data_IF_639741057233
#
_entry.id   IF_639741057233
#
_cell.length_a   1.000
_cell.length_b   1.000
_cell.length_c   1.000
_cell.angle_alpha   90.00
_cell.angle_beta   90.00
_cell.angle_gamma   90.00
#
_symmetry.space_group_name_H-M   'P 1'
#
loop_
_entity.id
_entity.type
_entity.pdbx_description
1 polymer ?
#
# COMPACT_ATOMS: atom_id res chain seq x y z
N UNK A 1 -16.36 25.31 22.40
CA UNK A 1 -15.12 24.29 21.55
C UNK A 1 -14.78 24.95 19.95
N UNK A 2 -13.66 24.82 20.49
CA UNK A 2 -13.22 24.86 18.57
C UNK A 2 -12.92 23.26 18.19
N UNK A 3 -13.46 23.00 17.43
CA UNK A 3 -13.97 21.50 16.93
C UNK A 3 -12.58 21.26 15.74
N UNK A 4 -11.91 22.29 15.46
CA UNK A 4 -10.98 22.51 14.28
C UNK A 4 -9.61 22.23 15.14
N UNK A 5 -9.20 22.80 16.54
CA UNK A 5 -8.20 22.86 16.73
C UNK A 5 -8.08 20.85 17.77
N UNK A 6 -9.75 20.65 18.41
CA UNK A 6 -9.52 19.34 18.40
C UNK A 6 -9.41 18.37 17.60
N UNK A 7 -9.85 18.34 16.37
CA UNK A 7 -9.68 17.11 15.42
C UNK A 7 -8.43 17.37 14.86
N UNK A 8 -7.74 18.33 14.96
CA UNK A 8 -6.15 18.62 14.53
C UNK A 8 -5.07 18.05 16.09
N UNK A 9 -5.57 18.16 16.79
CA UNK A 9 -4.95 17.40 18.08
C UNK A 9 -5.23 16.03 18.07
N UNK A 10 -6.45 15.39 18.06
CA UNK A 10 -6.54 14.02 17.79
C UNK A 10 -5.87 13.37 16.77
N UNK A 11 -5.41 14.26 15.11
CA UNK A 11 -4.09 13.49 14.58
C UNK A 11 -3.11 13.71 14.58
N UNK A 12 -2.83 14.86 15.28
CA UNK A 12 -1.66 14.60 15.83
C UNK A 12 -1.06 13.54 16.55
N UNK A 13 -1.88 13.33 17.51
CA UNK A 13 -1.83 12.19 18.61
C UNK A 13 -1.48 10.67 17.88
N UNK A 14 -2.52 10.77 16.93
CA UNK A 14 -2.55 9.61 15.78
C UNK A 14 -1.35 9.06 15.10
N UNK A 15 -0.77 10.15 14.38
CA UNK A 15 0.18 9.95 13.84
C UNK A 15 1.61 9.72 14.34
N UNK A 16 1.70 10.26 15.43
CA UNK A 16 2.89 10.39 16.61
C UNK A 16 2.23 8.71 17.38
N UNK A 17 1.39 7.47 17.10
CA UNK A 17 1.05 6.67 17.55
C UNK A 17 0.74 6.93 19.11
N UNK A 18 0.58 8.16 19.42
CA UNK A 18 -0.10 8.67 21.62
C UNK A 18 -1.45 8.12 21.19
N UNK A 19 -2.39 8.29 20.72
CA UNK A 19 -4.07 8.44 20.49
C UNK A 19 -4.21 7.22 21.22
N UNK A 20 -3.86 6.00 21.16
CA UNK A 20 -4.00 4.96 21.66
C UNK A 20 -2.62 4.09 22.17
N UNK A 21 -2.98 3.28 23.68
CA UNK A 21 -1.74 3.23 24.29
C UNK A 21 -1.51 1.42 23.09
N UNK A 22 0.32 1.63 23.18
CA UNK A 22 0.28 0.35 21.92
C UNK A 22 0.23 -0.89 22.84
N UNK A 23 0.01 -2.30 22.93
CA UNK A 23 0.51 -3.26 23.14
C UNK A 23 1.58 -4.28 23.05
N UNK A 24 2.39 -4.48 24.08
CA UNK A 24 3.15 -4.86 24.17
C UNK A 24 3.34 -6.30 24.01
N UNK A 25 2.38 -6.65 23.51
CA UNK A 25 2.50 -8.17 22.95
C UNK A 25 2.13 -8.11 21.23
N UNK A 26 1.95 -7.38 21.12
CA UNK A 26 1.75 -6.92 19.19
C UNK A 26 3.09 -7.13 18.97
N UNK A 27 2.90 -7.88 17.80
CA UNK A 27 3.88 -8.15 16.81
C UNK A 27 4.96 -7.10 16.39
N UNK A 28 5.78 -6.85 16.63
CA UNK A 28 6.75 -5.68 15.88
C UNK A 28 6.10 -5.42 14.24
N UNK A 29 6.16 -4.03 13.37
CA UNK A 29 6.11 -4.28 12.25
C UNK A 29 6.99 -4.39 11.66
N UNK A 30 8.54 -4.36 11.66
CA UNK A 30 9.64 -4.97 11.38
C UNK A 30 9.99 -6.37 10.99
N UNK A 31 9.44 -7.30 12.00
CA UNK A 31 8.98 -8.55 11.92
C UNK A 31 8.21 -9.17 10.73
N UNK A 32 7.04 -8.64 10.70
CA UNK A 32 6.03 -8.42 9.55
C UNK A 32 6.90 -7.79 7.74
N UNK A 33 7.43 -6.93 8.13
CA UNK A 33 8.18 -5.94 6.77
C UNK A 33 9.76 -7.70 6.42
N UNK A 34 9.79 -8.14 6.90
CA UNK A 34 11.12 -9.39 7.05
C UNK A 34 10.63 -10.13 5.86
N UNK A 35 9.27 -10.52 6.68
CA UNK A 35 8.37 -11.50 6.53
C UNK A 35 8.05 -11.23 4.68
N UNK A 36 7.32 -9.90 4.56
CA UNK A 36 6.76 -9.32 3.29
C UNK A 36 8.33 -9.19 2.18
N UNK A 37 9.41 -8.58 2.44
CA UNK A 37 10.67 -9.08 2.20
C UNK A 37 10.87 -10.15 1.59
N UNK A 38 10.58 -11.30 2.00
CA UNK A 38 11.52 -13.03 1.87
C UNK A 38 10.32 -13.44 1.31
N UNK A 39 9.27 -12.96 0.89
CA UNK A 39 7.68 -13.87 -0.04
C UNK A 39 8.09 -12.77 -1.18
N UNK A 40 8.75 -11.50 -1.37
CA UNK A 40 8.87 -10.76 -2.34
C UNK A 40 9.92 -11.16 -3.08
N UNK A 41 10.73 -11.35 -2.73
CA UNK A 41 12.51 -12.42 -3.16
C UNK A 41 11.67 -13.85 -3.77
N UNK A 42 10.98 -14.29 -3.14
CA UNK A 42 11.03 -15.28 -3.38
C UNK A 42 9.60 -15.82 -4.54
N UNK A 43 8.82 -14.43 -4.85
CA UNK A 43 8.29 -14.14 -5.81
C UNK A 43 8.37 -13.37 -7.47
N UNK A 44 9.75 -13.52 -6.98
CA UNK A 44 11.23 -12.58 -8.01
C UNK A 44 11.94 -13.60 -8.26
N UNK A 45 12.26 -14.62 -7.48
CA UNK A 45 13.07 -15.83 -8.23
C UNK A 45 11.92 -16.70 -8.85
N UNK A 46 10.78 -16.56 -8.49
CA UNK A 46 9.75 -17.34 -9.41
C UNK A 46 9.28 -16.93 -10.65
N UNK A 47 9.73 -15.87 -10.65
CA UNK A 47 9.54 -14.89 -11.90
C UNK A 47 7.79 -14.60 -12.21
N UNK A 48 7.24 -14.26 -11.31
CA UNK A 48 5.89 -14.01 -10.76
C UNK A 48 5.66 -12.33 -10.36
N UNK A 49 7.32 -11.72 -10.42
CA UNK A 49 7.17 -10.18 -10.09
C UNK A 49 8.58 -9.47 -10.50
N UNK A 50 8.30 -8.97 -11.39
CA UNK A 50 9.84 -8.31 -11.67
C UNK A 50 10.64 -7.22 -10.68
N UNK A 51 11.75 -7.30 -10.47
CA UNK A 51 12.50 -6.46 -9.58
C UNK A 51 12.63 -5.13 -9.99
N UNK A 52 11.81 -4.06 -8.91
CA UNK A 52 12.14 -2.99 -9.10
C UNK A 52 13.24 -2.36 -9.47
N UNK A 53 13.58 -1.79 -10.93
CA UNK A 53 14.80 -0.84 -10.52
C UNK A 53 15.33 -0.21 -10.09
N UNK A 54 14.63 0.73 -8.90
CA UNK A 54 15.15 1.75 -7.89
C UNK A 54 15.28 1.22 -6.73
N UNK A 55 15.20 -0.65 -6.50
CA UNK A 55 15.66 -1.18 -5.14
C UNK A 55 17.22 -1.81 -5.92
N UNK A 56 17.76 -1.48 -7.39
CA UNK A 56 19.04 -1.91 -7.37
C UNK A 56 20.34 -0.88 -7.42
N UNK A 57 20.27 0.53 -7.33
CA UNK A 57 20.79 1.67 -6.98
C UNK A 57 21.19 1.86 -5.59
N UNK A 58 20.23 1.65 -4.31
CA UNK A 58 20.29 1.67 -2.78
C UNK A 58 20.93 0.84 -2.45
N UNK A 59 22.27 1.92 -2.20
CA UNK A 59 22.89 0.82 -0.78
C UNK A 59 22.68 0.68 0.59
N UNK A 60 22.74 -0.25 1.18
CA UNK A 60 22.22 -0.48 2.57
C UNK A 60 21.57 0.33 3.63
N UNK A 61 20.96 1.30 3.32
CA UNK A 61 20.96 2.27 3.63
C UNK A 61 18.82 2.98 3.64
N UNK A 62 18.29 2.67 4.45
CA UNK A 62 16.62 2.70 4.12
C UNK A 62 16.49 4.04 3.84
N UNK A 63 15.86 4.49 2.89
CA UNK A 63 16.11 5.42 2.26
C UNK A 63 14.71 6.56 2.83
N UNK A 64 13.88 5.92 3.66
CA UNK A 64 12.99 6.70 4.90
C UNK A 64 13.57 6.98 5.94
N UNK A 65 14.47 6.37 6.65
CA UNK A 65 15.33 6.68 7.61
C UNK A 65 15.88 8.31 7.77
N UNK A 66 15.90 8.75 6.89
CA UNK A 66 16.93 10.36 6.29
C UNK A 66 15.69 11.41 6.61
N UNK A 67 14.26 11.05 6.53
CA UNK A 67 13.37 11.51 6.17
C UNK A 67 11.95 12.09 7.18
N UNK A 68 12.03 10.98 8.14
CA UNK A 68 10.82 11.04 8.93
C UNK A 68 10.45 12.12 9.86
N UNK A 69 9.83 13.05 9.55
CA UNK A 69 9.90 14.26 10.36
C UNK A 69 9.31 14.30 12.02
N UNK A 70 9.16 12.82 12.06
CA UNK A 70 8.14 12.96 13.48
C UNK A 70 8.77 11.62 14.10
N UNK A 71 8.76 11.43 15.73
CA UNK A 71 9.03 10.29 16.09
C UNK A 71 8.02 9.09 15.89
N UNK A 72 7.79 8.13 15.89
CA UNK A 72 7.12 6.86 16.14
C UNK A 72 7.13 6.11 16.89
N UNK A 73 6.17 5.39 17.46
CA UNK A 73 6.88 3.94 18.53
C UNK A 73 7.93 3.00 18.08
N UNK A 74 8.44 2.06 18.94
CA UNK A 74 9.50 1.40 18.55
C UNK A 74 8.65 0.29 18.04
N UNK A 75 7.61 0.18 18.11
CA UNK A 75 7.03 -0.97 17.54
C UNK A 75 6.31 -0.76 16.11
N UNK A 76 6.10 0.61 15.70
CA UNK A 76 5.76 0.76 14.40
C UNK A 76 7.18 1.52 13.10
N UNK A 77 6.73 0.68 12.40
CA UNK A 77 7.88 0.90 11.05
C UNK A 77 7.99 1.85 9.77
N UNK A 78 8.18 2.87 9.09
CA UNK A 78 7.91 3.60 8.43
C UNK A 78 8.73 2.97 6.82
N UNK A 79 7.27 2.93 5.84
CA UNK A 79 7.95 1.98 4.69
C UNK A 79 7.06 2.69 3.18
N UNK A 80 8.07 2.89 2.06
CA UNK A 80 7.09 2.69 1.06
C UNK A 80 6.04 2.04 0.73
N UNK A 81 5.26 2.64 -0.34
CA UNK A 81 4.26 1.98 -0.85
C UNK A 81 4.28 0.75 -1.51
N UNK A 82 5.87 1.01 -2.48
CA UNK A 82 5.92 0.49 -3.38
C UNK A 82 7.26 -0.77 -2.24
N UNK A 83 7.02 -0.52 -1.31
CA UNK A 83 7.78 -1.96 -0.56
C UNK A 83 6.61 -3.07 -0.25
N UNK A 84 5.45 -2.51 0.24
CA UNK A 84 3.97 -3.38 0.82
C UNK A 84 3.37 -3.38 -0.69
N UNK A 85 3.22 -3.08 -1.82
CA UNK A 85 2.16 -3.05 -2.82
C UNK A 85 2.65 -3.36 -4.07
N UNK A 86 2.15 -3.47 -4.79
CA UNK A 86 2.38 -3.99 -6.25
C UNK A 86 1.89 -2.91 -7.24
N UNK A 87 2.61 -1.73 -7.54
CA UNK A 87 1.77 -0.96 -8.12
C UNK A 87 1.42 -1.08 -9.50
N UNK A 88 0.06 -1.30 -10.19
CA UNK A 88 -0.53 -1.40 -11.53
C UNK A 88 0.30 -2.81 -12.12
N UNK A 89 -0.50 -3.85 -11.17
CA UNK A 89 0.64 -5.38 -11.69
C UNK A 89 0.13 -5.80 -13.38
N UNK A 90 0.20 -5.81 -14.36
CA UNK A 90 0.47 -6.75 -15.60
C UNK A 90 -0.45 -7.77 -15.15
N UNK A 91 -1.98 -7.75 -15.57
CA UNK A 91 -2.74 -9.13 -15.70
C UNK A 91 -2.43 -9.51 -17.66
N UNK A 92 -2.25 -10.85 -17.25
CA UNK A 92 -2.28 -11.56 -18.75
C UNK A 92 -3.18 -12.40 -18.99
N UNK A 93 -4.32 -11.84 -19.65
CA UNK A 93 -5.72 -12.71 -19.99
C UNK A 93 -5.61 -13.10 -21.28
N UNK A 94 -6.59 -14.01 -21.84
CA UNK A 94 -7.68 -14.33 -22.98
C UNK A 94 -7.66 -13.34 -23.39
N UNK A 95 -7.40 -12.39 -24.80
CA UNK A 95 -7.93 -11.42 -25.51
C UNK A 95 -9.90 -11.47 -25.58
N UNK A 96 -9.95 -13.15 -25.68
CA UNK A 96 -11.30 -12.87 -25.77
C UNK A 96 -11.98 -13.21 -24.40
N UNK A 97 -11.73 -13.34 -23.21
CA UNK A 97 -12.17 -13.40 -22.20
C UNK A 97 -12.95 -12.01 -21.79
N UNK A 98 -13.87 -12.31 -21.48
CA UNK A 98 -15.02 -11.20 -20.81
C UNK A 98 -14.75 -10.92 -19.84
N UNK A 99 -14.55 -9.47 -19.49
CA UNK A 99 -13.75 -8.84 -18.30
C UNK A 99 -15.31 -7.43 -17.97
N UNK A 100 -15.39 -7.56 -16.93
CA UNK A 100 -16.13 -6.20 -16.20
C UNK A 100 -15.06 -4.80 -16.26
N UNK A 101 -15.32 -3.93 -17.11
CA UNK A 101 -14.96 -2.73 -17.46
C UNK A 101 -15.62 -1.41 -16.61
N UNK A 102 -15.13 -0.44 -15.87
CA UNK A 102 -15.76 0.50 -15.07
C UNK A 102 -14.55 1.50 -15.68
N UNK A 103 -15.67 2.36 -16.27
CA UNK A 103 -14.98 3.44 -17.06
C UNK A 103 -15.15 4.36 -16.01
N UNK A 104 -14.46 6.04 -15.95
CA UNK A 104 -14.44 7.16 -15.29
C UNK A 104 -15.61 7.30 -14.89
N UNK A 105 -16.61 7.23 -15.67
CA UNK A 105 -18.27 7.74 -15.55
C UNK A 105 -19.25 7.19 -14.94
N UNK A 106 -18.52 5.64 -14.48
CA UNK A 106 -19.62 5.29 -13.47
C UNK A 106 -18.80 4.13 -12.52
N UNK A 107 -17.79 5.32 -12.05
CA UNK A 107 -16.58 5.92 -10.38
C UNK A 107 -17.99 6.76 -9.92
N UNK A 108 -18.38 6.16 -9.03
CA UNK A 108 -19.50 6.95 -7.77
C UNK A 108 -18.82 7.63 -6.96
N UNK A 109 -19.20 8.79 -6.64
CA UNK A 109 -18.33 9.35 -5.33
C UNK A 109 -19.07 8.89 -4.15
N UNK A 110 -18.53 8.43 -3.48
CA UNK A 110 -18.80 7.49 -1.75
C UNK A 110 -18.87 5.81 -1.78
N UNK A 111 -19.27 5.29 -0.34
CA UNK A 111 -18.81 3.90 -0.42
C UNK A 111 -20.48 3.84 -0.51
N UNK A 112 -21.26 3.50 -1.69
CA UNK A 112 -22.45 3.09 -2.00
C UNK A 112 -22.67 1.84 -2.22
N UNK A 113 -21.29 0.85 -2.00
CA UNK A 113 -21.27 -0.53 -2.24
C UNK A 113 -22.00 -1.49 -3.62
N UNK A 114 -22.13 -0.14 -4.50
CA UNK A 114 -22.55 -0.78 -6.08
C UNK A 114 -21.53 -0.22 -6.43
N UNK A 115 -21.08 -1.26 -7.36
CA UNK A 115 -20.17 -1.15 -9.22
C UNK A 115 -21.26 -1.20 -9.75
N UNK A 116 -20.98 0.04 -11.02
CA UNK A 116 -21.78 -0.72 -12.34
C UNK A 116 -20.48 -0.76 -13.15
N UNK A 117 -20.41 -2.03 -13.68
CA UNK A 117 -19.06 -1.83 -15.15
C UNK A 117 -20.25 -2.41 -16.90
N UNK A 118 -19.28 -2.12 -17.29
CA UNK A 118 -20.18 -2.56 -18.59
C UNK A 118 -18.86 -3.87 -19.43
N UNK A 119 -19.63 -4.76 -19.66
CA UNK A 119 -18.82 -6.16 -20.37
C UNK A 119 -18.52 -6.04 -21.11
N UNK A 120 -17.09 -6.20 -21.59
CA UNK A 120 -16.11 -5.98 -22.69
C UNK A 120 -14.95 -7.20 -22.92
N UNK A 121 -14.68 -7.20 -23.73
CA UNK A 121 -13.39 -8.16 -24.14
C UNK A 121 -12.06 -7.93 -23.42
N UNK A 122 -11.42 -8.69 -23.18
CA UNK A 122 -10.05 -7.73 -22.65
C UNK A 122 -9.18 -6.98 -23.57
N UNK A 123 -9.16 -7.88 -24.68
CA UNK A 123 -8.70 -7.52 -26.20
C UNK A 123 -9.06 -5.58 -26.20
N UNK A 124 -10.30 -5.68 -25.95
CA UNK A 124 -10.90 -3.80 -26.04
C UNK A 124 -10.67 -3.24 -24.71
N UNK A 125 -9.95 -3.38 -23.72
CA UNK A 125 -10.09 -3.40 -22.78
C UNK A 125 -8.29 -2.77 -21.97
N UNK A 126 -7.38 -3.46 -23.05
CA UNK A 126 -5.91 -3.50 -22.47
C UNK A 126 -5.09 -3.17 -23.61
#
# INVERSE_FOLDING_TARGET
MDTKKLRQKILDLAIHGKLVPQDPNDEPASVLLERIKEEKERLIKEGKIKRSKKSAKTSDTPHYQQDVPFEVPASWDIVSVSDLFLLNPKSELDGNMKVGFIPMALVEDGFSGNHFYEERTWKDVN
#
